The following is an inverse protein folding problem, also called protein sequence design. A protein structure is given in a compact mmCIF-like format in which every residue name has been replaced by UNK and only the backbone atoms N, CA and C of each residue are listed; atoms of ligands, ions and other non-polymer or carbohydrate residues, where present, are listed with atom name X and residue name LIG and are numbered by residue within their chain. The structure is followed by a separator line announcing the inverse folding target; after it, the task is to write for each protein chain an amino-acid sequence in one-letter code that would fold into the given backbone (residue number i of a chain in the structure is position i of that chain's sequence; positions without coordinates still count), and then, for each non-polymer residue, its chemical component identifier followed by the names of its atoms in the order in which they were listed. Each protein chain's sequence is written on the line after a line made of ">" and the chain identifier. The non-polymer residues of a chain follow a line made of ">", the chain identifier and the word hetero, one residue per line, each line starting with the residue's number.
data_IF_271339281765
#
_entry.id   IF_271339281765
#
_cell.length_a   1.000
_cell.length_b   1.000
_cell.length_c   1.000
_cell.angle_alpha   90.00
_cell.angle_beta   90.00
_cell.angle_gamma   90.00
#
_symmetry.space_group_name_H-M   'P 1'
#
loop_
_entity.id
_entity.type
_entity.pdbx_description
1 polymer ?
#
# COMPACT_ATOMS: atom_id res chain seq x y z
N UNK A 1 -46.36 0.49 -40.21
CA UNK A 1 -45.45 -0.31 -40.15
C UNK A 1 -43.71 0.15 -40.12
N UNK A 2 -43.65 1.16 -41.17
CA UNK A 2 -42.25 1.38 -41.04
C UNK A 2 -41.48 2.06 -39.87
N UNK A 3 -42.66 3.02 -38.88
CA UNK A 3 -42.34 3.23 -38.04
C UNK A 3 -42.23 2.64 -36.67
N UNK A 4 -42.67 1.45 -36.81
CA UNK A 4 -43.02 0.41 -35.47
C UNK A 4 -41.73 -0.07 -35.82
N UNK A 5 -40.71 -0.49 -37.12
CA UNK A 5 -39.63 -1.32 -37.55
C UNK A 5 -38.81 -0.56 -37.12
N UNK A 6 -38.47 0.54 -37.16
CA UNK A 6 -37.61 1.94 -36.61
C UNK A 6 -37.34 1.77 -35.20
N UNK A 7 -38.51 1.99 -35.01
CA UNK A 7 -38.97 1.77 -32.91
C UNK A 7 -38.11 0.43 -32.19
N UNK A 8 -38.50 -0.84 -32.92
CA UNK A 8 -38.07 -1.72 -32.78
C UNK A 8 -36.72 -1.95 -32.83
N UNK A 9 -35.93 -1.33 -34.01
CA UNK A 9 -34.39 -1.30 -34.15
C UNK A 9 -33.44 -0.44 -33.26
N UNK A 10 -34.42 0.68 -33.20
CA UNK A 10 -33.90 1.66 -32.09
C UNK A 10 -33.49 1.40 -30.51
N UNK A 11 -34.85 0.39 -30.20
CA UNK A 11 -34.75 -0.22 -28.94
C UNK A 11 -33.59 -1.67 -28.89
N UNK A 12 -33.40 -2.09 -29.67
CA UNK A 12 -32.61 -3.36 -29.73
C UNK A 12 -31.26 -2.45 -29.50
N UNK A 13 -30.91 -1.73 -30.37
CA UNK A 13 -29.43 -0.91 -30.44
C UNK A 13 -29.51 -0.05 -28.77
N UNK A 14 -30.37 0.52 -28.11
CA UNK A 14 -30.13 0.56 -26.80
C UNK A 14 -29.85 -0.44 -25.68
N UNK A 15 -30.90 -1.42 -25.98
CA UNK A 15 -30.54 -2.86 -25.19
C UNK A 15 -28.85 -3.69 -25.68
N UNK A 16 -28.70 -3.58 -26.76
CA UNK A 16 -27.14 -4.26 -26.83
C UNK A 16 -26.02 -3.12 -26.14
N UNK A 17 -26.16 -1.64 -26.19
CA UNK A 17 -25.53 -0.59 -26.27
C UNK A 17 -25.44 -0.49 -24.66
N UNK A 18 -26.25 -0.72 -23.81
CA UNK A 18 -26.49 -0.81 -22.24
C UNK A 18 -25.51 -1.56 -21.33
N UNK A 19 -25.33 -2.67 -21.29
CA UNK A 19 -24.08 -3.58 -20.76
C UNK A 19 -22.50 -3.36 -21.15
N UNK A 20 -22.28 -2.61 -21.78
CA UNK A 20 -20.96 -1.90 -21.81
C UNK A 20 -20.22 -0.65 -21.39
N UNK A 21 -21.39 -0.20 -20.66
CA UNK A 21 -21.18 0.75 -20.05
C UNK A 21 -21.06 0.49 -18.12
N UNK A 22 -21.71 -0.52 -17.60
CA UNK A 22 -22.05 -1.24 -17.21
C UNK A 22 -20.80 -2.05 -15.59
N UNK A 23 -19.74 -2.41 -16.90
CA UNK A 23 -18.64 -2.60 -16.81
C UNK A 23 -17.38 -2.53 -15.86
N UNK A 24 -18.46 -1.50 -14.75
CA UNK A 24 -16.96 -1.26 -14.21
C UNK A 24 -15.92 -2.35 -13.69
N UNK A 25 -15.02 -2.78 -13.68
CA UNK A 25 -14.12 -3.53 -13.43
C UNK A 25 -14.20 -3.55 -12.17
N UNK A 26 -15.02 -4.70 -11.31
CA UNK A 26 -15.12 -4.49 -9.18
C UNK A 26 -13.37 -4.89 -9.12
N UNK A 27 -12.80 -4.68 -9.01
CA UNK A 27 -11.46 -5.23 -8.24
C UNK A 27 -12.03 -6.24 -7.11
N UNK A 28 -11.70 -7.28 -7.12
CA UNK A 28 -12.21 -7.71 -6.08
C UNK A 28 -11.33 -7.93 -5.39
N UNK A 29 -11.10 -7.83 -4.19
CA UNK A 29 -10.71 -8.15 -2.91
C UNK A 29 -10.49 -9.67 -3.05
N UNK A 30 -8.90 -9.87 -2.60
CA UNK A 30 -8.10 -11.06 -2.69
C UNK A 30 -7.45 -11.54 -1.97
N UNK A 31 -7.39 -12.81 -1.21
CA UNK A 31 -6.94 -13.19 0.21
C UNK A 31 -5.23 -12.38 0.01
N UNK A 32 -4.69 -12.75 -1.23
CA UNK A 32 -3.69 -11.96 -1.33
C UNK A 32 -3.29 -10.37 -1.97
N UNK A 33 -4.47 -9.99 -1.56
CA UNK A 33 -4.30 -8.50 -1.64
C UNK A 33 -4.16 -8.02 -0.19
N UNK A 34 -5.17 -9.23 0.66
CA UNK A 34 -5.35 -9.05 2.22
C UNK A 34 -3.66 -9.38 2.78
N UNK A 35 -3.13 -10.66 2.26
CA UNK A 35 -1.67 -10.63 2.85
C UNK A 35 -0.44 -9.85 2.21
N UNK A 36 -0.81 -9.21 1.22
CA UNK A 36 0.32 -8.18 1.29
C UNK A 36 -0.24 -6.93 1.88
N UNK A 37 -1.11 -6.58 2.39
CA UNK A 37 -1.58 -5.39 3.31
C UNK A 37 -1.17 -5.45 4.54
N UNK A 38 -1.34 -6.83 5.03
CA UNK A 38 -0.91 -7.26 6.36
C UNK A 38 0.56 -7.07 6.35
N UNK A 39 1.12 -7.58 5.45
CA UNK A 39 2.61 -7.73 5.97
C UNK A 39 3.51 -5.95 5.22
N UNK A 40 2.58 -4.73 4.86
CA UNK A 40 2.47 -3.69 5.07
C UNK A 40 2.64 -3.08 6.71
N UNK A 41 1.67 -3.73 7.12
CA UNK A 41 1.13 -3.53 8.54
C UNK A 41 2.32 -3.69 9.69
N UNK A 42 2.34 -4.97 9.11
CA UNK A 42 3.50 -5.61 10.16
C UNK A 42 4.75 -5.15 10.06
N UNK A 43 5.33 -4.79 8.80
CA UNK A 43 6.22 -3.99 8.48
C UNK A 43 6.35 -2.71 9.57
N UNK A 44 5.15 -1.90 9.14
CA UNK A 44 5.27 -0.24 9.65
C UNK A 44 5.16 -0.65 11.12
N UNK A 45 4.68 -1.34 12.23
CA UNK A 45 4.22 -2.16 13.46
C UNK A 45 5.95 -2.35 14.11
N UNK A 46 7.18 -3.24 12.85
CA UNK A 46 7.92 -3.27 13.59
C UNK A 46 8.96 -2.05 13.20
N UNK A 47 8.95 -1.74 12.36
CA UNK A 47 10.05 -0.22 12.32
C UNK A 47 9.46 0.49 13.70
N UNK A 48 8.02 1.02 13.89
CA UNK A 48 7.74 2.05 15.23
C UNK A 48 8.32 1.48 16.53
N UNK A 49 8.33 -0.06 16.78
CA UNK A 49 8.66 -0.99 18.03
C UNK A 49 10.07 -1.09 18.14
N UNK A 50 11.16 -1.16 17.03
CA UNK A 50 12.51 -1.44 17.20
C UNK A 50 13.12 0.48 17.25
N UNK A 51 12.56 1.06 16.37
CA UNK A 51 12.51 2.25 15.51
C UNK A 51 12.33 3.46 17.34
N UNK A 52 11.41 3.07 18.25
CA UNK A 52 11.57 4.16 19.20
C UNK A 52 12.15 3.59 20.13
N UNK A 53 13.05 1.96 20.41
CA UNK A 53 13.43 2.06 21.28
C UNK A 53 14.94 1.98 21.51
N UNK A 54 15.31 3.00 20.85
CA UNK A 54 17.03 3.70 20.96
C UNK A 54 16.84 4.74 21.45
N UNK A 55 15.95 5.42 21.51
CA UNK A 55 15.93 7.00 21.89
C UNK A 55 14.54 7.27 23.00
N UNK A 56 14.01 7.31 24.07
CA UNK A 56 13.06 7.13 24.76
C UNK A 56 12.68 8.88 25.05
N UNK A 57 13.73 10.22 24.44
CA UNK A 57 13.70 11.55 24.49
C UNK A 57 13.52 11.92 23.01
N UNK A 58 12.96 10.95 22.26
CA UNK A 58 12.73 11.69 20.54
C UNK A 58 11.63 10.99 20.31
N UNK A 59 11.02 11.39 19.26
CA UNK A 59 10.00 10.88 18.71
C UNK A 59 10.24 10.04 17.09
N UNK A 60 11.96 10.84 16.78
CA UNK A 60 12.49 10.48 15.64
C UNK A 60 12.42 8.86 15.66
N UNK A 61 13.00 8.20 14.27
CA UNK A 61 12.79 7.09 13.90
C UNK A 61 14.45 7.25 13.15
N UNK A 62 14.72 5.58 13.75
CA UNK A 62 16.55 5.37 12.88
C UNK A 62 16.25 5.32 11.24
N UNK A 63 17.11 5.34 10.26
CA UNK A 63 17.17 5.50 8.70
C UNK A 63 16.80 3.70 8.54
N UNK A 64 17.36 2.97 9.01
CA UNK A 64 17.93 1.53 9.33
C UNK A 64 17.68 1.04 10.55
N UNK A 65 17.53 -0.22 10.72
CA UNK A 65 17.00 -1.50 11.78
C UNK A 65 18.14 -2.69 11.01
N UNK A 66 18.79 -3.02 12.03
CA UNK A 66 19.02 -4.52 11.47
C UNK A 66 17.92 -5.69 11.86
N UNK A 67 18.58 -6.83 10.76
CA UNK A 67 17.01 -7.38 10.93
C UNK A 67 17.31 -8.47 11.70
N UNK A 68 18.37 -9.01 12.26
CA UNK A 68 18.80 -9.85 12.97
C UNK A 68 18.58 -9.51 14.56
N UNK A 69 19.21 -8.13 14.85
CA UNK A 69 18.71 -8.09 16.36
C UNK A 69 18.27 -6.77 16.69
N UNK A 70 17.11 -6.02 15.89
CA UNK A 70 16.38 -5.04 15.94
C UNK A 70 17.41 -4.03 16.48
N UNK A 71 18.21 -3.74 16.23
CA UNK A 71 18.82 -2.20 16.87
C UNK A 71 19.12 -1.23 15.40
N UNK A 72 19.05 0.07 16.18
CA UNK A 72 19.62 0.55 14.70
C UNK A 72 20.74 0.42 13.99
N UNK A 73 20.58 0.85 12.81
CA UNK A 73 22.10 0.50 12.04
C UNK A 73 22.71 2.22 12.87
N UNK A 74 24.16 2.13 13.16
CA UNK A 74 25.05 3.36 13.50
C UNK A 74 26.16 3.45 12.60
N UNK A 75 26.31 4.95 12.58
CA UNK A 75 27.44 5.43 12.23
C UNK A 75 29.05 5.06 13.37
N UNK A 76 30.10 4.81 12.43
CA UNK A 76 30.87 4.90 13.24
C UNK A 76 31.94 6.15 12.83
N UNK A 77 32.23 6.75 13.29
CA UNK A 77 33.35 8.18 13.07
C UNK A 77 34.73 7.20 13.27
N UNK A 78 35.82 8.08 12.61
CA UNK A 78 37.22 7.71 12.64
C UNK A 78 37.53 7.91 13.92
N UNK A 79 37.46 8.52 14.73
CA UNK A 79 37.49 8.60 16.51
C UNK A 79 37.07 7.60 17.46
N UNK A 80 36.35 6.62 16.31
CA UNK A 80 35.29 5.33 16.99
C UNK A 80 34.49 5.81 17.79
N UNK A 81 34.14 6.72 17.67
CA UNK A 81 32.49 7.48 18.41
C UNK A 81 31.40 6.60 17.65
N UNK A 82 30.71 5.85 18.08
CA UNK A 82 29.25 5.47 17.59
C UNK A 82 27.75 6.12 18.03
N UNK A 83 27.02 6.24 16.65
CA UNK A 83 25.53 7.05 16.99
C UNK A 83 24.53 6.29 15.94
N UNK A 84 23.76 6.65 16.29
CA UNK A 84 22.25 5.87 15.76
C UNK A 84 22.25 6.62 14.86
N UNK A 85 22.00 6.20 13.29
CA UNK A 85 22.08 6.55 12.47
C UNK A 85 20.20 7.48 12.20
N UNK A 86 20.04 8.77 12.12
CA UNK A 86 18.81 8.72 11.28
C UNK A 86 18.76 10.77 10.69
N UNK A 87 18.53 10.55 9.60
CA UNK A 87 18.56 11.28 8.62
C UNK A 87 17.04 12.13 7.91
N UNK A 88 16.84 13.50 8.61
CA UNK A 88 15.38 13.95 8.37
C UNK A 88 15.27 14.47 7.36
#
# INVERSE_FOLDING_TARGET
>A
MKKVFTLATLFILILVAWPSVFARQRIVYTEEDYARLKAVIDHVENILKYGKRYNPNTELLPDAINTLTGEPAKWVFPNRASVPYADL
#
